data_IF_743209345770
#
_entry.id   IF_743209345770
#
_cell.length_a   1.000
_cell.length_b   1.000
_cell.length_c   1.000
_cell.angle_alpha   90.00
_cell.angle_beta   90.00
_cell.angle_gamma   90.00
#
_symmetry.space_group_name_H-M   'P 1'
#
loop_
_entity.id
_entity.type
_entity.pdbx_description
1 polymer ?
#
# COMPACT_ATOMS: atom_id res chain seq x y z
N UNK A 1 6.53 15.88 6.60
CA UNK A 1 5.69 15.24 5.70
C UNK A 1 6.80 14.78 5.14
N UNK A 2 6.58 13.44 4.38
CA UNK A 2 7.66 12.44 3.85
C UNK A 2 7.00 12.50 2.68
N UNK A 3 8.47 13.36 1.29
CA UNK A 3 7.48 13.41 0.15
C UNK A 3 8.43 12.31 -0.28
N UNK A 4 8.26 11.51 -1.69
CA UNK A 4 7.15 11.68 -2.77
C UNK A 4 5.57 10.81 -1.80
N UNK A 5 4.50 11.41 -1.99
CA UNK A 5 3.27 10.91 -1.29
C UNK A 5 3.00 9.54 -1.93
N UNK A 6 3.45 7.86 -1.41
CA UNK A 6 2.97 6.74 -1.84
C UNK A 6 1.98 6.43 -0.87
N UNK A 7 0.93 5.61 -1.51
CA UNK A 7 -0.21 4.44 -1.82
C UNK A 7 -0.17 3.02 -2.53
N UNK A 8 -0.26 2.56 -1.46
CA UNK A 8 -0.54 0.96 -1.96
C UNK A 8 -2.03 0.52 -1.94
N UNK A 9 -2.49 -0.05 -2.81
CA UNK A 9 -3.88 -0.41 -2.20
C UNK A 9 -4.17 -1.66 -3.07
N UNK A 10 -4.27 -3.09 -2.34
CA UNK A 10 -4.42 -4.17 -2.87
C UNK A 10 -6.01 -4.66 -2.92
N UNK A 11 -6.71 -5.37 -3.72
CA UNK A 11 -7.80 -5.38 -3.60
C UNK A 11 -8.23 -7.56 -3.21
N UNK A 12 -8.91 -7.39 -3.25
CA UNK A 12 -9.54 -9.08 -3.34
C UNK A 12 -9.12 -10.01 -4.00
N UNK A 13 -9.21 -9.24 -4.84
CA UNK A 13 -8.48 -10.14 -6.35
C UNK A 13 -6.91 -10.07 -7.04
N UNK A 14 -6.46 -10.26 -5.14
CA UNK A 14 -4.91 -9.63 -5.33
C UNK A 14 -4.25 -8.52 -6.49
N UNK A 15 -5.26 -7.61 -6.85
CA UNK A 15 -4.33 -6.56 -7.90
C UNK A 15 -3.97 -5.26 -6.56
N UNK A 16 -2.78 -5.22 -7.18
CA UNK A 16 -1.86 -4.16 -6.29
C UNK A 16 -1.89 -2.71 -7.14
N UNK A 17 -2.81 -1.51 -6.87
CA UNK A 17 -2.72 -0.45 -6.97
C UNK A 17 -1.50 0.49 -6.81
N UNK A 18 -0.82 1.17 -7.40
CA UNK A 18 0.62 1.57 -6.70
C UNK A 18 0.31 3.01 -7.20
N UNK A 19 0.21 3.83 -6.31
CA UNK A 19 0.24 5.56 -6.36
C UNK A 19 1.61 6.37 -6.48
N UNK A 20 2.52 6.70 -6.74
CA UNK A 20 3.64 7.82 -6.54
C UNK A 20 3.14 8.72 -7.11
N UNK A 21 3.15 10.20 -6.31
CA UNK A 21 3.15 10.95 -6.72
C UNK A 21 1.93 11.33 -7.31
N UNK A 22 1.09 10.94 -7.80
CA UNK A 22 0.07 10.93 -9.19
C UNK A 22 -0.07 10.27 -9.77
N UNK A 23 1.45 9.12 -9.61
CA UNK A 23 1.09 8.21 -11.47
C UNK A 23 0.61 7.21 -10.34
N UNK A 24 -0.01 6.64 -11.18
CA UNK A 24 -0.90 5.14 -10.79
C UNK A 24 -0.44 3.80 -11.67
N UNK A 25 0.30 2.72 -10.77
CA UNK A 25 0.79 1.49 -11.57
C UNK A 25 0.10 -0.15 -11.44
N UNK A 26 -0.18 -0.46 -12.14
CA UNK A 26 -1.23 -1.45 -11.45
C UNK A 26 -0.16 -2.68 -12.02
N UNK A 27 -0.11 -3.99 -10.79
CA UNK A 27 0.28 -5.07 -10.67
C UNK A 27 -0.32 -6.15 -10.44
N UNK A 28 -0.24 -7.58 -10.83
CA UNK A 28 -1.13 -8.55 -10.50
C UNK A 28 -0.27 -9.41 -9.73
N UNK A 29 -0.39 -10.18 -8.65
CA UNK A 29 0.07 -11.34 -8.03
C UNK A 29 -1.29 -12.46 -7.45
N UNK A 30 -0.66 -13.75 -7.86
CA UNK A 30 -1.91 -14.80 -7.45
C UNK A 30 -2.02 -14.86 -5.86
N UNK A 31 -1.31 -14.21 -5.26
CA UNK A 31 -1.70 -14.60 -3.77
C UNK A 31 -1.15 -13.35 -3.10
N UNK A 32 -2.49 -12.92 -2.03
CA UNK A 32 -2.08 -11.90 -0.77
C UNK A 32 -0.78 -11.58 -0.42
N UNK A 33 -0.05 -12.74 -0.22
CA UNK A 33 1.31 -12.77 0.20
C UNK A 33 2.66 -12.36 -0.97
N UNK A 34 2.09 -12.68 -1.87
CA UNK A 34 2.88 -12.30 -2.86
C UNK A 34 3.04 -11.13 -3.95
N UNK A 35 1.19 -10.75 -3.44
CA UNK A 35 1.00 -8.92 -3.54
C UNK A 35 2.00 -8.28 -2.94
N UNK A 36 2.06 -8.46 -1.33
CA UNK A 36 2.27 -7.92 -1.17
C UNK A 36 4.40 -7.61 -0.82
N UNK A 37 4.77 -8.89 -0.94
CA UNK A 37 6.19 -8.93 -1.88
C UNK A 37 6.22 -8.16 -2.91
N UNK A 38 4.99 -8.20 -4.23
CA UNK A 38 5.56 -7.37 -5.09
C UNK A 38 5.46 -6.02 -5.00
N UNK A 39 4.71 -5.29 -4.13
CA UNK A 39 4.65 -4.22 -3.97
C UNK A 39 5.93 -3.58 -3.15
N UNK A 40 6.35 -4.21 -2.16
CA UNK A 40 7.49 -3.51 -1.77
C UNK A 40 8.63 -3.98 -2.38
N UNK A 41 8.85 -4.51 -3.26
CA UNK A 41 9.98 -4.70 -4.13
C UNK A 41 9.86 -3.77 -5.28
N UNK A 42 8.83 -3.27 -5.85
CA UNK A 42 8.66 -2.45 -6.86
C UNK A 42 9.08 -1.13 -6.12
N UNK A 43 8.53 -0.95 -4.56
CA UNK A 43 8.56 0.34 -4.36
C UNK A 43 10.20 0.56 -3.90
N UNK A 44 10.91 -0.76 -3.22
CA UNK A 44 12.37 -0.75 -3.24
C UNK A 44 13.21 0.14 -4.00
N UNK A 45 12.81 -0.70 -5.34
CA UNK A 45 13.34 0.30 -6.58
C UNK A 45 13.03 1.39 -6.80
N UNK A 46 11.95 1.68 -6.23
CA UNK A 46 11.80 3.47 -6.37
C UNK A 46 12.72 4.39 -5.55
N UNK A 47 12.54 3.46 -3.55
CA UNK A 47 13.60 4.05 -2.92
C UNK A 47 14.71 3.91 -3.45
N UNK A 48 15.30 2.69 -4.01
CA UNK A 48 16.82 2.82 -4.31
C UNK A 48 17.17 3.55 -5.53
N UNK A 49 16.47 4.15 -6.62
CA UNK A 49 16.57 5.34 -7.57
C UNK A 49 16.34 7.16 -7.01
N UNK A 50 15.67 7.14 -5.77
CA UNK A 50 15.69 8.09 -5.15
C UNK A 50 16.83 8.33 -4.10
N UNK A 51 17.72 7.14 -3.75
CA UNK A 51 19.24 6.97 -2.44
C UNK A 51 18.21 7.23 -0.73
N UNK A 52 16.80 6.92 -0.59
CA UNK A 52 16.65 6.74 0.52
C UNK A 52 15.20 6.33 1.13
N UNK A 53 15.56 6.19 2.24
CA UNK A 53 13.94 5.32 2.87
C UNK A 53 12.79 6.52 2.34
N UNK A 54 11.43 5.52 1.92
CA UNK A 54 10.29 5.80 1.96
C UNK A 54 9.18 6.09 2.86
N UNK A 55 7.99 6.03 2.65
CA UNK A 55 6.95 6.24 3.68
C UNK A 55 6.05 5.60 2.75
N UNK A 56 5.24 4.56 2.83
CA UNK A 56 4.38 3.82 2.55
C UNK A 56 3.55 3.58 3.33
N UNK A 57 1.79 4.57 2.87
CA UNK A 57 0.40 3.69 3.29
C UNK A 57 -0.33 2.70 2.35
N UNK A 58 -0.18 1.05 3.03
CA UNK A 58 -0.85 0.23 2.46
C UNK A 58 -2.46 0.25 2.88
N UNK A 59 -3.25 -0.66 1.61
CA UNK A 59 -4.60 -0.95 2.20
C UNK A 59 -4.48 -1.95 1.69
N UNK A 60 -5.20 -3.30 2.15
CA UNK A 60 -5.18 -4.62 1.73
C UNK A 60 -6.67 -5.37 2.36
N UNK A 61 -6.80 -6.40 1.89
CA UNK A 61 -8.05 -7.27 2.75
C UNK A 61 -8.17 -7.31 4.40
N UNK A 62 -6.92 -7.20 4.47
CA UNK A 62 -6.42 -7.17 5.88
C UNK A 62 -6.72 -6.27 6.80
N UNK A 63 -6.21 -5.40 6.47
CA UNK A 63 -6.02 -3.61 6.88
C UNK A 63 -5.61 -2.87 6.38
N UNK A 64 -5.41 -1.80 6.86
CA UNK A 64 -4.59 -0.65 6.36
C UNK A 64 -3.55 -0.23 7.54
N UNK A 65 -1.69 0.29 7.07
CA UNK A 65 -1.05 0.63 8.07
C UNK A 65 0.11 1.30 7.13
N UNK A 66 0.94 1.89 7.83
CA UNK A 66 1.91 2.74 7.08
C UNK A 66 3.44 1.68 7.61
N UNK A 67 4.06 1.71 5.73
CA UNK A 67 5.38 1.06 6.21
C UNK A 67 6.44 1.74 5.78
N UNK A 68 7.52 1.72 6.08
CA UNK A 68 8.71 2.27 5.38
C UNK A 68 9.63 1.41 4.69
N UNK A 69 10.28 1.54 3.50
CA UNK A 69 11.16 0.69 2.32
C UNK A 69 12.01 1.30 2.56
N UNK A 70 13.25 0.86 2.70
CA UNK A 70 14.56 1.60 2.42
C UNK A 70 14.94 1.17 0.96
N UNK A 71 16.17 1.67 0.92
CA UNK A 71 16.61 1.73 -0.69
C UNK A 71 16.91 0.16 -1.02
N UNK A 72 18.00 -0.91 0.00
CA UNK A 72 18.06 -2.16 -0.16
C UNK A 72 16.75 -2.98 0.10
N UNK A 73 15.78 -2.54 -0.17
CA UNK A 73 14.23 -3.27 0.00
C UNK A 73 13.83 -3.89 0.89
N UNK A 74 14.38 -3.41 2.01
CA UNK A 74 14.10 -3.32 3.84
C UNK A 74 12.76 -2.68 4.14
N UNK A 75 12.06 -4.12 4.48
CA UNK A 75 10.69 -2.96 5.00
C UNK A 75 10.55 -3.53 6.82
N UNK A 76 10.37 -2.11 6.75
CA UNK A 76 10.24 -1.84 8.40
C UNK A 76 8.91 -0.95 8.95
N UNK A 77 8.07 -1.10 9.92
CA UNK A 77 7.09 -0.54 10.15
C UNK A 77 6.31 -1.47 10.63
N UNK A 78 5.43 -1.33 11.90
CA UNK A 78 4.49 -2.51 12.26
C UNK A 78 3.04 -2.07 12.08
N UNK A 79 1.85 -3.15 11.49
CA UNK A 79 0.41 -2.15 11.73
C UNK A 79 0.43 -1.30 12.78
N UNK A 80 0.30 -0.59 12.28
CA UNK A 80 -0.13 0.79 12.92
C UNK A 80 -1.87 0.40 12.99
N UNK A 81 -2.19 -0.24 13.58
CA UNK A 81 -3.73 -0.67 13.63
C UNK A 81 -4.36 0.71 13.65
N UNK A 82 -4.85 1.07 12.84
CA UNK A 82 -5.91 2.06 12.71
C UNK A 82 -6.99 1.89 12.86
N UNK A 83 -7.61 1.42 13.88
CA UNK A 83 -8.94 1.42 14.19
C UNK A 83 -9.81 2.30 13.76
N UNK A 84 -10.10 1.93 12.60
CA UNK A 84 -11.17 2.14 11.38
C UNK A 84 -12.44 1.78 11.70
N UNK A 85 -13.41 2.19 12.94
CA UNK A 85 -14.55 2.17 12.88
C UNK A 85 -15.16 1.77 11.73
N UNK A 86 -15.80 0.57 11.37
CA UNK A 86 -16.85 0.31 10.30
C UNK A 86 -17.82 1.17 10.19
N UNK A 87 -18.15 2.39 10.00
CA UNK A 87 -19.19 3.06 9.91
C UNK A 87 -19.93 2.58 8.61
N UNK A 88 -20.99 2.26 9.18
CA UNK A 88 -21.98 1.63 8.14
C UNK A 88 -21.74 2.07 6.96
N UNK A 89 -22.47 1.24 5.93
CA UNK A 89 -22.66 1.76 4.64
C UNK A 89 -24.02 1.51 4.90
N UNK A 90 -24.86 2.50 4.77
CA UNK A 90 -26.31 2.79 4.89
C UNK A 90 -26.93 2.92 3.73
N UNK A 91 -27.12 1.75 2.88
CA UNK A 91 -27.74 1.48 1.41
C UNK A 91 -29.24 2.41 2.16
N UNK A 92 -29.50 3.67 1.24
CA UNK A 92 -30.28 4.57 0.95
C UNK A 92 -30.99 3.47 -0.21
N UNK A 93 -31.84 2.44 0.69
CA UNK A 93 -32.97 2.41 -0.34
C UNK A 93 -33.86 3.23 -0.07
N UNK A 94 -34.51 4.06 -0.52
CA UNK A 94 -35.45 4.92 -1.47
C UNK A 94 -36.27 3.69 -2.15
N UNK A 95 -37.58 3.67 -1.69
CA UNK A 95 -38.90 3.22 -2.21
C UNK A 95 -39.86 3.94 -1.63
#
# INVERSE_FOLDING_TARGET
>A
MSWPHISVEIDQSHTIKTIISGLTTYLEAPTLPEARQKASAYIGQYAAKLGRTLTVKVSDPEGKWTIKVAPDGTVTGLPTTQRSFFTRQRSRHAR
#
